data_IF_334129908310
#
_entry.id   IF_334129908310
#
_cell.length_a   1.000
_cell.length_b   1.000
_cell.length_c   1.000
_cell.angle_alpha   90.00
_cell.angle_beta   90.00
_cell.angle_gamma   90.00
#
_symmetry.space_group_name_H-M   'P 1'
#
loop_
_entity.id
_entity.type
_entity.pdbx_description
1 polymer ?
#
# COMPACT_ATOMS: atom_id res chain seq x y z
N UNK A 1 7.28 31.44 10.27
CA UNK A 1 7.43 30.86 9.16
C UNK A 1 6.05 30.57 8.39
N UNK A 2 5.41 30.98 7.50
CA UNK A 2 4.39 30.56 6.73
C UNK A 2 4.43 28.93 7.18
N UNK A 3 3.35 28.57 7.23
CA UNK A 3 2.46 27.15 7.32
C UNK A 3 3.06 25.91 6.28
N UNK A 4 3.41 25.05 6.49
CA UNK A 4 3.84 24.13 5.28
C UNK A 4 2.86 23.93 4.70
N UNK A 5 2.88 23.67 3.17
CA UNK A 5 1.83 23.10 1.98
C UNK A 5 1.48 21.67 2.64
N UNK A 6 2.44 21.01 2.31
CA UNK A 6 3.21 19.66 2.60
C UNK A 6 3.47 19.35 3.84
N UNK A 7 3.02 18.50 5.20
CA UNK A 7 3.99 17.52 5.49
C UNK A 7 4.14 16.32 5.33
N UNK A 8 5.56 15.68 5.05
CA UNK A 8 5.73 14.30 4.48
C UNK A 8 6.12 13.62 5.62
N UNK A 9 5.88 12.33 6.21
CA UNK A 9 6.01 11.31 7.30
C UNK A 9 7.00 10.25 6.30
N UNK A 10 7.71 10.33 6.77
CA UNK A 10 9.03 8.79 6.62
C UNK A 10 9.43 8.13 7.79
N UNK A 11 8.43 7.13 8.15
CA UNK A 11 8.94 6.11 8.96
C UNK A 11 10.40 5.74 8.33
N UNK A 12 11.72 5.73 9.46
CA UNK A 12 12.33 4.51 9.56
C UNK A 12 13.31 3.80 10.44
N UNK A 13 13.49 2.40 9.69
CA UNK A 13 13.83 1.85 10.71
C UNK A 13 15.11 0.72 10.26
N UNK A 14 16.03 0.60 10.39
CA UNK A 14 17.13 -0.35 9.84
C UNK A 14 16.69 -0.51 8.29
N UNK A 15 17.28 0.81 7.89
CA UNK A 15 17.29 1.21 6.60
C UNK A 15 18.71 1.81 5.92
N UNK A 16 19.63 1.81 6.68
CA UNK A 16 21.18 2.51 6.31
C UNK A 16 21.05 2.46 4.81
N UNK A 17 21.11 1.54 4.25
CA UNK A 17 21.21 0.89 2.87
C UNK A 17 21.17 1.97 2.05
N UNK A 18 19.68 2.11 2.16
CA UNK A 18 18.60 2.52 1.59
C UNK A 18 18.37 4.27 1.40
N UNK A 19 17.97 4.71 3.22
CA UNK A 19 17.76 6.27 3.36
C UNK A 19 18.19 7.26 2.73
N UNK A 20 19.70 7.33 2.63
CA UNK A 20 19.91 8.68 2.18
C UNK A 20 19.36 8.61 0.69
N UNK A 21 19.45 7.84 0.05
CA UNK A 21 18.76 7.68 -1.53
C UNK A 21 17.09 8.62 -1.00
N UNK A 22 16.10 7.97 -0.37
CA UNK A 22 15.51 8.61 -0.22
C UNK A 22 15.07 10.05 0.17
N UNK A 23 15.87 10.41 1.08
CA UNK A 23 16.34 11.63 1.76
C UNK A 23 16.36 12.30 0.82
N UNK A 24 17.84 12.29 0.09
CA UNK A 24 18.25 13.39 -1.27
C UNK A 24 17.13 13.53 -2.40
N UNK A 25 16.11 12.20 -2.40
CA UNK A 25 14.73 12.57 -3.20
C UNK A 25 14.00 13.75 -2.64
N UNK A 26 14.18 13.69 -1.47
CA UNK A 26 13.00 14.41 -0.53
C UNK A 26 13.83 16.11 -0.55
N UNK A 27 14.77 16.07 0.03
CA UNK A 27 15.62 17.32 -0.32
C UNK A 27 15.26 18.06 -1.79
N UNK A 28 15.42 17.31 -2.86
CA UNK A 28 15.19 17.74 -3.99
C UNK A 28 13.81 18.29 -4.51
N UNK A 29 12.82 18.13 -3.75
CA UNK A 29 11.78 18.55 -4.01
C UNK A 29 11.58 19.93 -4.78
N UNK A 30 10.68 20.32 -5.67
CA UNK A 30 10.94 21.41 -6.30
C UNK A 30 9.18 22.39 -5.29
N UNK A 31 8.34 21.50 -4.88
CA UNK A 31 7.71 22.48 -3.20
C UNK A 31 8.09 22.57 -2.83
N UNK A 32 8.74 24.14 -2.10
CA UNK A 32 9.42 24.17 -1.31
C UNK A 32 8.80 24.18 -0.02
N UNK A 33 7.88 24.73 0.53
CA UNK A 33 6.69 25.10 1.23
C UNK A 33 6.40 23.69 1.91
N UNK A 34 7.57 22.58 2.26
CA UNK A 34 7.39 21.76 3.05
C UNK A 34 7.68 21.66 3.82
N UNK A 35 8.00 20.80 5.36
CA UNK A 35 8.29 19.63 5.97
C UNK A 35 8.17 17.85 6.07
N UNK A 36 9.64 17.63 6.26
CA UNK A 36 9.66 16.52 6.19
C UNK A 36 10.26 15.98 7.43
N UNK A 37 8.80 14.67 7.98
CA UNK A 37 9.50 14.47 9.47
C UNK A 37 9.91 12.82 9.12
N UNK A 38 11.19 12.77 9.66
CA UNK A 38 11.93 11.98 10.15
C UNK A 38 11.28 11.07 11.59
N UNK A 39 10.90 9.72 11.12
CA UNK A 39 10.36 8.98 12.28
C UNK A 39 11.60 7.81 12.96
N UNK A 40 12.77 7.63 13.00
CA UNK A 40 13.29 6.83 13.79
C UNK A 40 12.80 6.27 14.74
N UNK A 41 11.83 4.54 14.42
CA UNK A 41 11.68 3.57 14.82
C UNK A 41 12.42 2.60 16.02
N UNK A 42 13.32 3.13 16.31
CA UNK A 42 14.81 3.08 17.46
C UNK A 42 15.40 1.90 16.20
N UNK A 43 15.96 2.49 15.23
CA UNK A 43 17.02 1.45 14.52
C UNK A 43 18.34 1.36 15.19
N UNK A 44 19.12 0.08 14.98
CA UNK A 44 20.14 -0.33 15.48
C UNK A 44 21.05 -0.21 14.65
N UNK A 45 20.68 0.28 13.65
CA UNK A 45 22.19 0.25 12.32
C UNK A 45 22.37 1.91 12.44
N UNK A 46 22.99 2.52 11.56
CA UNK A 46 22.87 4.09 11.54
C UNK A 46 21.91 4.76 10.63
N UNK A 47 20.86 4.42 10.03
CA UNK A 47 19.44 4.95 9.99
C UNK A 47 19.29 6.11 10.94
N UNK A 48 19.48 6.05 12.04
CA UNK A 48 18.87 7.34 13.59
C UNK A 48 20.04 8.25 12.98
N UNK A 49 21.22 8.32 12.87
CA UNK A 49 22.53 8.62 12.76
C UNK A 49 22.12 9.27 11.67
N UNK A 50 21.86 9.08 9.76
CA UNK A 50 21.57 9.52 9.17
C UNK A 50 20.56 10.59 8.77
N UNK A 51 19.37 10.06 10.09
CA UNK A 51 18.24 11.39 10.13
C UNK A 51 18.37 12.54 10.94
N UNK A 52 19.68 12.48 11.84
CA UNK A 52 19.96 13.84 12.31
C UNK A 52 21.20 14.48 11.63
N UNK A 53 21.32 14.08 10.66
CA UNK A 53 22.55 14.37 9.64
C UNK A 53 21.69 15.16 8.79
N UNK A 54 20.61 14.34 8.15
CA UNK A 54 19.43 15.58 7.10
C UNK A 54 19.28 16.35 7.89
N UNK A 55 18.81 16.64 9.18
CA UNK A 55 18.03 17.21 9.91
C UNK A 55 18.97 18.55 10.36
N UNK A 56 20.61 18.27 10.08
CA UNK A 56 21.19 19.63 10.48
C UNK A 56 21.68 19.99 8.88
N UNK A 57 21.38 19.32 8.12
CA UNK A 57 22.02 19.92 6.66
C UNK A 57 20.48 20.80 6.20
N UNK A 58 19.41 20.45 6.03
CA UNK A 58 17.24 21.18 5.67
C UNK A 58 16.82 21.47 6.76
N UNK A 59 16.63 22.41 7.26
CA UNK A 59 15.46 22.44 7.85
C UNK A 59 14.45 22.52 7.88
N UNK A 60 14.01 22.26 6.77
CA UNK A 60 12.72 21.06 6.33
C UNK A 60 12.74 20.00 7.60
N UNK A 61 14.08 19.41 7.23
CA UNK A 61 13.99 17.97 7.86
C UNK A 61 13.72 18.10 9.57
N UNK A 62 13.05 17.52 10.18
CA UNK A 62 12.50 17.33 11.19
C UNK A 62 12.67 15.54 11.98
N UNK A 63 13.41 15.39 13.28
CA UNK A 63 13.60 13.85 13.55
C UNK A 63 12.73 13.47 15.04
N UNK A 64 12.21 12.39 14.82
CA UNK A 64 11.76 12.14 16.10
C UNK A 64 12.40 10.80 16.55
N UNK A 65 13.10 10.63 17.47
CA UNK A 65 13.57 9.05 17.74
C UNK A 65 12.31 8.66 18.70
N UNK A 66 12.03 7.43 18.23
CA UNK A 66 10.99 6.55 19.79
C UNK A 66 11.62 4.86 19.92
N UNK A 67 10.98 4.51 20.41
CA UNK A 67 11.23 3.11 20.63
C UNK A 67 10.28 2.52 19.69
N UNK A 68 11.04 1.24 19.31
CA UNK A 68 10.48 0.24 18.18
C UNK A 68 9.12 0.21 18.38
N UNK A 69 8.19 0.82 17.54
CA UNK A 69 6.35 0.63 17.92
C UNK A 69 5.62 -0.36 16.23
N UNK A 70 6.60 -0.34 15.20
CA UNK A 70 6.23 -0.74 13.86
C UNK A 70 5.95 0.48 13.18
N UNK A 71 5.71 -0.04 11.79
CA UNK A 71 5.64 1.23 10.77
C UNK A 71 3.95 2.06 11.11
N UNK A 72 3.15 1.38 11.05
CA UNK A 72 2.02 2.16 11.28
C UNK A 72 1.76 2.60 12.02
N UNK A 73 2.59 2.63 13.93
CA UNK A 73 2.68 3.79 14.41
C UNK A 73 3.53 4.44 14.53
N UNK A 74 4.63 4.44 13.38
CA UNK A 74 5.53 5.33 13.17
C UNK A 74 4.68 6.37 12.51
N UNK A 75 4.30 6.07 11.90
CA UNK A 75 3.08 7.11 10.63
C UNK A 75 2.35 7.91 11.56
N UNK A 76 2.22 7.33 12.27
CA UNK A 76 1.24 7.84 13.19
C UNK A 76 1.82 9.14 14.19
N UNK A 77 3.03 8.68 14.66
CA UNK A 77 3.82 9.72 15.27
C UNK A 77 4.07 11.28 14.44
N UNK A 78 4.09 10.69 12.97
CA UNK A 78 4.34 11.95 12.17
C UNK A 78 3.22 12.63 12.46
N UNK A 79 1.99 12.14 12.21
CA UNK A 79 0.65 12.08 11.81
C UNK A 79 0.63 13.53 13.34
N UNK A 80 1.11 12.87 14.44
CA UNK A 80 0.67 13.90 15.56
C UNK A 80 1.28 14.89 15.32
N UNK A 81 2.57 15.24 14.75
CA UNK A 81 3.05 16.18 15.05
C UNK A 81 3.24 17.38 14.10
N UNK A 82 2.74 16.90 12.61
CA UNK A 82 2.28 17.20 11.42
C UNK A 82 1.41 18.32 11.28
N UNK A 83 1.82 19.92 10.87
CA UNK A 83 1.63 21.10 10.54
C UNK A 83 1.06 21.58 8.95
N UNK A 84 1.30 21.01 8.36
CA UNK A 84 0.93 20.53 6.68
C UNK A 84 -0.55 20.98 6.60
N UNK A 85 -1.14 21.48 5.57
CA UNK A 85 -2.37 21.56 4.81
C UNK A 85 -2.85 20.16 4.85
N UNK A 86 -2.14 19.69 3.92
CA UNK A 86 -1.96 18.36 3.55
C UNK A 86 -0.43 17.20 4.39
N UNK A 87 -0.93 16.23 4.00
CA UNK A 87 0.18 14.91 4.39
C UNK A 87 0.31 14.21 3.67
N UNK A 88 1.61 13.86 3.31
CA UNK A 88 2.01 12.20 2.53
C UNK A 88 2.89 11.51 3.36
N UNK A 89 2.95 10.19 2.81
CA UNK A 89 4.08 9.34 3.56
C UNK A 89 4.86 9.23 2.35
N UNK A 90 5.84 8.60 2.48
CA UNK A 90 7.04 7.87 1.55
C UNK A 90 7.88 6.84 2.68
N UNK A 91 7.90 5.36 2.45
CA UNK A 91 8.88 4.24 2.99
C UNK A 91 10.39 4.49 2.64
N UNK A 92 11.09 4.72 3.69
CA UNK A 92 12.52 4.91 3.89
C UNK A 92 13.30 4.45 3.05
N UNK A 93 12.89 3.32 2.52
CA UNK A 93 13.43 2.51 1.44
C UNK A 93 13.56 2.90 -0.09
N UNK A 94 12.21 3.71 -0.20
CA UNK A 94 12.02 4.36 -1.98
C UNK A 94 12.64 5.13 -2.21
N UNK A 95 12.39 5.86 -3.15
CA UNK A 95 12.57 7.46 -3.89
C UNK A 95 11.11 8.14 -4.69
N UNK A 96 11.39 8.99 -4.46
CA UNK A 96 9.67 10.21 -5.41
C UNK A 96 10.48 10.95 -6.26
N UNK A 97 9.75 11.38 -7.02
CA UNK A 97 9.58 12.22 -8.10
C UNK A 97 10.50 13.78 -7.75
N UNK A 98 11.12 14.30 -8.13
CA UNK A 98 11.91 15.79 -7.37
C UNK A 98 10.14 16.74 -7.78
N UNK A 99 9.04 16.08 -8.32
CA UNK A 99 7.83 17.12 -8.34
C UNK A 99 6.72 16.34 -7.99
N UNK A 100 6.79 15.39 -7.35
CA UNK A 100 5.92 14.65 -6.76
C UNK A 100 5.06 15.42 -5.61
N UNK A 101 5.24 16.42 -4.46
CA UNK A 101 4.53 16.57 -3.97
C UNK A 101 3.73 18.29 -4.47
N UNK A 102 4.93 18.78 -5.16
CA UNK A 102 4.30 19.79 -6.19
C UNK A 102 2.81 18.95 -6.99
N UNK A 103 3.27 18.30 -7.87
CA UNK A 103 1.64 17.93 -8.94
C UNK A 103 0.95 17.76 -7.77
N UNK A 104 0.66 16.63 -6.18
CA UNK A 104 0.18 16.31 -6.45
C UNK A 104 -0.61 17.71 -5.02
N UNK A 105 -0.46 18.38 -4.75
CA UNK A 105 -0.64 19.67 -3.96
C UNK A 105 -1.49 20.45 -5.03
N UNK A 106 -0.58 20.72 -6.44
CA UNK A 106 -1.46 21.18 -7.33
C UNK A 106 -2.58 20.93 -7.65
N UNK A 107 -2.51 19.37 -7.99
CA UNK A 107 -3.91 18.63 -8.11
C UNK A 107 -5.03 18.54 -7.10
N UNK A 108 -4.69 18.52 -5.90
CA UNK A 108 -5.55 18.99 -5.09
C UNK A 108 -6.16 20.38 -4.52
N UNK A 109 -5.35 21.27 -4.77
CA UNK A 109 -6.11 22.55 -4.81
C UNK A 109 -6.79 23.15 -6.03
N UNK A 110 -6.42 22.69 -6.92
CA UNK A 110 -7.13 23.25 -8.31
C UNK A 110 -8.36 22.24 -8.37
N UNK A 111 -8.47 21.25 -7.77
CA UNK A 111 -10.15 20.32 -7.42
C UNK A 111 -10.56 20.42 -6.31
N UNK A 112 -9.69 21.34 -5.38
CA UNK A 112 -10.59 21.32 -4.08
C UNK A 112 -11.05 19.74 -3.18
N UNK A 113 -9.46 18.65 -3.53
CA UNK A 113 -10.03 17.48 -3.27
C UNK A 113 -9.05 17.22 -1.72
N UNK A 114 -9.95 16.40 -1.48
CA UNK A 114 -9.34 15.87 0.68
C UNK A 114 -8.10 15.00 -0.03
N UNK A 115 -8.09 14.08 -0.95
CA UNK A 115 -6.90 13.35 -1.57
C UNK A 115 -6.71 13.67 -2.61
N UNK A 116 -5.31 13.72 -2.96
CA UNK A 116 -4.68 13.53 -4.77
C UNK A 116 -3.67 12.34 -4.42
N UNK A 117 -3.75 11.48 -5.44
CA UNK A 117 -2.93 9.92 -5.74
C UNK A 117 -2.46 10.39 -7.16
N UNK A 118 -1.13 9.85 -6.80
CA UNK A 118 -0.29 9.39 -8.30
C UNK A 118 0.01 7.83 -8.85
N UNK A 119 0.62 7.37 -9.63
CA UNK A 119 0.90 6.49 -10.11
C UNK A 119 2.40 5.69 -9.37
N UNK A 120 2.99 4.86 -9.15
CA UNK A 120 4.06 3.88 -8.84
C UNK A 120 4.66 3.16 -9.97
N UNK A 121 6.31 3.61 -10.25
CA UNK A 121 6.96 2.65 -11.08
C UNK A 121 8.12 2.18 -9.73
N UNK A 122 8.20 0.13 -10.27
CA UNK A 122 9.42 -0.36 -9.68
C UNK A 122 10.48 0.10 -10.03
N UNK A 123 11.38 0.18 -9.44
CA UNK A 123 12.94 -0.21 -9.82
C UNK A 123 13.58 -1.08 -8.88
N UNK A 124 15.38 -1.77 -9.52
CA UNK A 124 15.59 -2.66 -8.91
C UNK A 124 16.59 -1.58 -8.51
N UNK A 125 17.95 -0.80 -9.69
CA UNK A 125 19.13 -0.20 -9.54
C UNK A 125 18.87 1.27 -9.82
N UNK A 126 19.72 1.88 -8.90
CA UNK A 126 19.26 3.28 -8.66
C UNK A 126 20.02 4.29 -9.66
N UNK A 127 20.50 3.41 -10.89
CA UNK A 127 20.71 4.20 -12.31
C UNK A 127 19.71 4.63 -13.14
N UNK A 128 18.46 4.02 -12.94
CA UNK A 128 17.34 3.51 -13.27
C UNK A 128 16.65 4.55 -13.28
N UNK A 129 16.47 5.33 -11.74
CA UNK A 129 16.04 6.69 -11.48
C UNK A 129 16.51 7.58 -12.44
N UNK A 130 17.64 8.10 -13.03
CA UNK A 130 17.93 9.25 -13.60
C UNK A 130 17.13 8.97 -15.04
N UNK A 131 16.74 8.12 -15.58
CA UNK A 131 16.07 7.72 -16.89
C UNK A 131 14.34 7.87 -16.59
N UNK A 132 13.78 8.51 -15.55
CA UNK A 132 12.85 8.27 -14.80
C UNK A 132 12.06 9.43 -15.77
N UNK A 133 11.53 9.50 -16.35
CA UNK A 133 10.32 10.70 -16.94
C UNK A 133 8.37 10.56 -16.81
N UNK A 134 7.96 11.36 -16.44
CA UNK A 134 6.40 11.52 -16.20
C UNK A 134 6.06 12.25 -17.74
N UNK A 135 5.48 11.51 -18.58
CA UNK A 135 5.15 12.32 -19.79
C UNK A 135 3.62 12.73 -20.02
N UNK A 136 2.86 12.09 -19.12
CA UNK A 136 1.56 12.60 -19.28
C UNK A 136 0.81 13.24 -17.68
N UNK A 137 0.18 13.75 -17.56
CA UNK A 137 -0.60 14.18 -15.68
C UNK A 137 -2.29 14.30 -16.15
N UNK A 138 -2.55 13.02 -17.07
CA UNK A 138 -4.18 12.84 -16.93
C UNK A 138 -4.61 12.61 -15.70
N UNK A 139 -5.97 13.47 -14.97
CA UNK A 139 -6.46 13.07 -13.87
C UNK A 139 -7.74 13.07 -14.01
N UNK A 140 -8.12 11.99 -13.06
CA UNK A 140 -9.41 11.85 -12.81
C UNK A 140 -9.89 12.38 -11.93
N UNK A 141 -10.85 12.36 -11.62
CA UNK A 141 -11.50 12.95 -10.16
C UNK A 141 -13.22 12.44 -9.90
N UNK A 142 -12.78 11.36 -8.76
CA UNK A 142 -14.13 10.95 -8.31
C UNK A 142 -14.96 12.37 -7.66
N UNK A 143 -15.93 12.30 -7.33
CA UNK A 143 -17.01 13.52 -6.40
C UNK A 143 -18.30 12.92 -5.77
N UNK A 144 -18.50 12.69 -4.92
CA UNK A 144 -19.65 12.60 -4.55
C UNK A 144 -20.03 11.41 -3.75
N UNK A 145 -20.46 11.00 -2.98
CA UNK A 145 -20.51 9.93 -2.31
C UNK A 145 -20.51 8.55 -3.17
N UNK A 146 -21.49 8.32 -3.91
CA UNK A 146 -22.04 7.30 -4.98
C UNK A 146 -20.22 7.05 -5.57
N UNK A 147 -19.50 7.70 -6.32
CA UNK A 147 -18.57 7.82 -6.72
C UNK A 147 -16.98 7.14 -5.91
N UNK A 148 -16.86 8.38 -4.67
CA UNK A 148 -15.99 8.07 -3.33
C UNK A 148 -16.45 6.57 -2.90
N UNK A 149 -17.80 5.40 -2.57
CA UNK A 149 -18.00 4.49 -2.32
C UNK A 149 -17.49 3.91 -3.10
N UNK A 150 -17.85 4.06 -5.06
CA UNK A 150 -17.25 2.82 -5.95
C UNK A 150 -15.58 2.53 -5.49
N UNK A 151 -15.22 3.79 -5.91
CA UNK A 151 -13.68 3.89 -5.55
C UNK A 151 -12.74 2.93 -4.57
N UNK A 152 -13.20 3.18 -3.63
CA UNK A 152 -13.09 2.59 -1.99
C UNK A 152 -13.04 0.89 -2.98
N UNK A 153 -14.90 0.23 -3.29
CA UNK A 153 -14.54 -0.96 -3.58
C UNK A 153 -13.74 -1.18 -4.35
N UNK A 154 -13.22 -0.50 -5.83
CA UNK A 154 -12.37 -0.71 -6.78
C UNK A 154 -11.18 -0.85 -5.93
N UNK A 155 -10.80 -0.33 -5.12
CA UNK A 155 -9.44 -0.78 -4.35
C UNK A 155 -9.61 -2.06 -3.45
N UNK A 156 -10.31 -2.36 -3.06
CA UNK A 156 -10.85 -3.85 -2.38
C UNK A 156 -10.38 -5.02 -3.57
N UNK A 157 -11.37 -4.55 -4.65
CA UNK A 157 -11.50 -5.77 -5.42
C UNK A 157 -12.40 -5.41 -6.90
N UNK A 158 -12.13 -5.83 -8.03
CA UNK A 158 -12.73 -5.61 -8.55
C UNK A 158 -13.43 -6.22 -9.18
N UNK A 159 -14.68 -6.83 -10.30
CA UNK A 159 -15.43 -7.56 -10.40
C UNK A 159 -15.03 -8.33 -11.57
N UNK A 160 -15.65 -9.89 -11.38
CA UNK A 160 -14.68 -11.27 -12.17
C UNK A 160 -13.91 -10.66 -13.59
N UNK A 161 -15.06 -10.16 -14.71
CA UNK A 161 -14.74 -9.92 -15.88
C UNK A 161 -12.93 -9.37 -16.17
N UNK A 162 -12.54 -8.26 -14.98
CA UNK A 162 -11.32 -7.34 -14.92
C UNK A 162 -10.48 -8.48 -14.74
N UNK A 163 -9.48 -7.60 -15.66
CA UNK A 163 -8.28 -8.25 -15.73
C UNK A 163 -7.49 -7.73 -14.71
N UNK A 164 -7.34 -7.15 -14.01
CA UNK A 164 -6.76 -6.60 -12.62
C UNK A 164 -7.23 -7.20 -11.29
N UNK A 165 -6.54 -7.25 -10.61
CA UNK A 165 -7.43 -7.34 -8.98
C UNK A 165 -7.76 -6.71 -8.14
N UNK A 166 -7.30 -5.02 -8.54
CA UNK A 166 -7.89 -3.73 -7.85
C UNK A 166 -7.49 -3.04 -9.01
N UNK A 167 -7.81 -1.81 -9.22
CA UNK A 167 -8.12 -0.83 -10.03
C UNK A 167 -6.85 0.13 -9.07
N UNK A 168 -6.43 0.57 -8.41
CA UNK A 168 -5.50 1.17 -7.81
C UNK A 168 -4.40 0.44 -6.58
N UNK A 169 -3.48 0.54 -6.77
CA UNK A 169 -2.80 -0.20 -5.50
C UNK A 169 -3.20 0.77 -4.29
N UNK A 170 -3.20 -0.27 -3.46
CA UNK A 170 -3.26 -0.11 -1.62
C UNK A 170 -2.19 0.54 -1.21
N UNK A 171 -1.39 1.47 -1.33
CA UNK A 171 -0.64 2.03 -0.60
C UNK A 171 -1.08 4.05 -0.39
N UNK A 172 -0.73 4.13 0.90
CA UNK A 172 -0.74 5.60 1.01
C UNK A 172 0.13 7.13 0.89
N UNK A 173 1.51 5.74 0.29
CA UNK A 173 2.61 6.71 0.10
C UNK A 173 2.30 7.26 -1.38
N UNK A 174 1.91 6.86 -2.13
CA UNK A 174 1.66 7.25 -3.57
C UNK A 174 0.33 8.32 -3.27
N UNK A 175 0.13 9.37 -2.34
CA UNK A 175 -0.62 10.31 -2.24
C UNK A 175 -0.24 11.58 -1.39
N UNK A 176 -1.14 12.66 -1.08
CA UNK A 176 -1.65 13.44 -0.33
C UNK A 176 -2.99 13.19 0.28
N UNK A 177 -3.12 13.55 1.52
CA UNK A 177 -4.19 13.67 2.23
C UNK A 177 -4.76 14.98 2.92
N UNK A 178 -5.43 15.69 2.73
CA UNK A 178 -6.36 16.72 3.76
C UNK A 178 -5.98 16.62 5.00
N UNK A 179 -5.34 17.57 5.96
CA UNK A 179 -5.04 17.04 6.98
C UNK A 179 -5.80 17.29 7.92
N UNK A 180 -7.15 18.36 7.63
CA UNK A 180 -8.36 18.75 8.28
C UNK A 180 -9.04 17.52 8.31
N UNK A 181 -9.20 16.81 7.01
CA UNK A 181 -9.93 15.57 7.15
C UNK A 181 -10.11 14.72 7.81
N UNK A 182 -8.42 14.34 8.04
CA UNK A 182 -7.54 13.09 8.89
C UNK A 182 -8.07 13.78 10.62
N UNK A 183 -8.04 14.86 11.12
CA UNK A 183 -8.52 15.10 11.77
C UNK A 183 -9.49 14.80 12.38
N UNK A 184 -10.74 15.49 11.78
CA UNK A 184 -12.58 15.18 11.60
C UNK A 184 -12.67 13.60 11.56
N UNK A 185 -11.68 12.58 11.04
CA UNK A 185 -12.44 11.18 11.33
C UNK A 185 -11.21 10.81 12.24
N UNK A 186 -10.82 11.73 13.17
CA UNK A 186 -9.63 10.91 14.10
C UNK A 186 -8.79 9.67 13.23
N UNK A 187 -8.37 9.87 12.14
CA UNK A 187 -7.83 8.65 11.36
C UNK A 187 -6.40 8.23 11.88
N UNK A 188 -5.85 7.33 12.09
CA UNK A 188 -5.04 6.56 12.36
C UNK A 188 -4.45 5.52 11.80
N UNK A 189 -3.33 4.97 11.48
CA UNK A 189 -2.77 3.66 11.19
C UNK A 189 -2.96 2.77 12.54
N UNK A 190 -3.16 1.90 11.97
CA UNK A 190 -3.04 0.53 13.05
C UNK A 190 -1.27 0.04 12.87
N UNK A 191 -1.28 -0.93 13.87
CA UNK A 191 -0.10 -1.73 13.65
C UNK A 191 -0.02 -2.75 13.11
N UNK A 192 1.11 -3.10 11.62
CA UNK A 192 1.34 -4.00 10.89
C UNK A 192 1.32 -5.36 11.72
N UNK A 193 1.84 -5.16 12.93
CA UNK A 193 1.90 -6.03 13.46
C UNK A 193 0.75 -6.78 13.76
N UNK A 194 -0.57 -5.99 14.01
CA UNK A 194 -1.64 -6.13 14.37
C UNK A 194 -2.27 -7.05 13.04
N UNK A 195 -2.39 -6.32 11.82
CA UNK A 195 -2.79 -6.63 10.36
C UNK A 195 -2.44 -6.27 9.18
N UNK A 196 -1.95 -7.16 8.22
CA UNK A 196 -0.62 -7.48 7.45
C UNK A 196 -0.54 -6.06 6.48
N UNK A 197 -1.47 -5.47 6.60
CA UNK A 197 -1.88 -4.25 5.57
C UNK A 197 -2.37 -2.88 6.61
N UNK A 198 -1.43 -2.20 7.17
CA UNK A 198 -2.20 -1.56 8.09
C UNK A 198 -2.66 -0.24 7.05
N UNK A 199 -2.48 -0.16 5.31
CA UNK A 199 -2.56 1.14 4.71
C UNK A 199 -4.05 0.84 4.09
N UNK A 200 -4.06 -0.38 4.01
CA UNK A 200 -5.47 -0.65 3.47
C UNK A 200 -6.61 -0.25 4.43
N UNK A 201 -6.75 -0.57 6.14
CA UNK A 201 -7.39 -0.17 7.19
C UNK A 201 -7.19 1.00 7.34
N UNK A 202 -6.18 2.28 6.91
CA UNK A 202 -6.30 3.32 6.79
C UNK A 202 -7.26 4.02 6.00
N UNK A 203 -7.19 2.97 4.41
CA UNK A 203 -8.04 3.94 3.25
C UNK A 203 -9.30 3.57 3.53
N UNK A 204 -9.73 2.42 4.12
CA UNK A 204 -11.40 2.16 4.55
C UNK A 204 -11.72 3.06 5.70
N UNK A 205 -11.29 3.19 6.43
CA UNK A 205 -11.55 4.26 7.82
C UNK A 205 -11.18 5.91 6.64
N UNK A 206 -10.89 6.17 5.90
CA UNK A 206 -10.82 7.72 5.75
C UNK A 206 -11.20 7.95 3.80
N UNK A 207 -10.91 6.97 2.92
CA UNK A 207 -12.12 7.21 2.06
C UNK A 207 -12.51 7.63 2.02
N UNK A 208 -14.48 6.73 2.41
CA UNK A 208 -15.51 6.65 1.77
C UNK A 208 -16.11 7.52 2.26
N UNK A 209 -15.58 8.66 3.78
CA UNK A 209 -15.75 9.53 3.70
C UNK A 209 -15.19 10.72 3.38
N UNK A 210 -14.43 11.13 2.19
CA UNK A 210 -13.91 11.95 1.56
C UNK A 210 -15.26 12.58 0.85
N UNK A 211 -15.20 13.58 0.07
CA UNK A 211 -15.92 14.21 -1.18
C UNK A 211 -15.72 14.51 -2.10
N UNK A 212 -13.99 14.27 -1.96
CA UNK A 212 -13.49 14.50 -3.40
C UNK A 212 -12.18 13.55 -3.71
N UNK A 213 -11.40 13.07 -4.29
CA UNK A 213 -10.50 12.09 -4.65
C UNK A 213 -10.23 12.23 -6.19
N UNK A 214 -9.31 12.96 -6.38
CA UNK A 214 -8.40 13.17 -7.41
C UNK A 214 -7.04 11.80 -7.70
N UNK A 215 -6.73 11.38 -9.18
CA UNK A 215 -5.72 10.04 -9.25
C UNK A 215 -5.37 10.65 -10.51
N UNK A 216 -3.93 10.96 -10.65
CA UNK A 216 -3.05 11.32 -11.68
C UNK A 216 -2.49 9.90 -12.08
N UNK A 217 -2.53 9.56 -13.79
CA UNK A 217 -1.59 8.24 -13.99
C UNK A 217 -0.11 9.00 -14.21
N UNK A 218 0.47 9.90 -13.42
CA UNK A 218 2.07 10.29 -13.40
C UNK A 218 2.69 8.95 -12.91
N UNK A 219 3.91 8.30 -12.82
CA UNK A 219 4.50 7.87 -12.04
C UNK A 219 5.46 8.36 -11.47
N UNK A 220 5.11 8.88 -10.11
CA UNK A 220 6.10 10.06 -9.48
C UNK A 220 6.85 9.42 -8.14
N UNK A 221 5.53 7.96 -7.49
CA UNK A 221 6.86 7.09 -6.21
C UNK A 221 7.32 6.35 -7.05
N UNK A 222 8.47 5.73 -6.71
CA UNK A 222 9.40 5.11 -6.80
C UNK A 222 10.12 3.52 -6.31
N UNK A 223 9.08 2.73 -6.31
CA UNK A 223 8.70 1.81 -5.52
C UNK A 223 10.14 1.12 -5.59
N UNK A 224 11.14 0.48 -4.67
CA UNK A 224 12.32 0.08 -4.56
C UNK A 224 12.02 -1.47 -4.54
N UNK A 225 12.62 -2.63 -5.74
CA UNK A 225 12.81 -3.69 -4.92
C UNK A 225 13.93 -4.27 -3.68
N UNK A 226 13.29 -4.17 -2.72
CA UNK A 226 14.04 -4.68 -1.75
C UNK A 226 13.55 -6.18 -1.48
N UNK A 227 15.14 -7.26 -1.27
CA UNK A 227 14.40 -8.73 -1.07
C UNK A 227 14.22 -8.92 0.20
N UNK A 228 14.77 -7.88 1.23
CA UNK A 228 14.29 -8.21 2.36
C UNK A 228 13.14 -7.43 3.44
N UNK A 229 12.19 -6.59 2.28
CA UNK A 229 11.27 -5.62 2.65
C UNK A 229 10.41 -7.15 3.41
N UNK A 230 9.04 -5.83 3.84
CA UNK A 230 7.63 -6.93 4.45
C UNK A 230 6.98 -7.43 3.67
N UNK A 231 7.01 -7.49 2.26
CA UNK A 231 6.50 -7.88 1.41
C UNK A 231 6.75 -9.19 0.73
N UNK A 232 8.22 -9.33 0.81
CA UNK A 232 9.18 -10.05 -0.20
C UNK A 232 9.50 -11.01 0.68
N UNK A 233 9.94 -10.88 1.89
CA UNK A 233 10.16 -11.97 2.97
C UNK A 233 9.05 -13.10 2.99
N UNK A 234 9.57 -13.90 3.09
CA UNK A 234 8.77 -15.81 3.64
C UNK A 234 7.95 -15.57 4.80
N UNK A 235 6.73 -15.46 4.88
CA UNK A 235 5.78 -15.51 5.72
C UNK A 235 5.09 -16.68 5.84
N UNK A 236 4.85 -17.68 6.81
CA UNK A 236 4.66 -19.08 6.71
C UNK A 236 2.79 -19.09 7.21
N UNK A 237 2.44 -17.99 7.97
CA UNK A 237 1.16 -17.64 8.01
C UNK A 237 0.57 -16.10 7.70
N UNK A 238 1.18 -15.91 6.28
CA UNK A 238 0.84 -15.25 5.72
C UNK A 238 -0.70 -15.00 5.18
N UNK A 239 -1.08 -16.41 4.89
CA UNK A 239 -2.56 -16.28 4.23
C UNK A 239 -3.85 -16.05 5.38
N UNK A 240 -3.07 -16.92 6.80
CA UNK A 240 -3.98 -16.70 7.81
C UNK A 240 -4.00 -15.39 8.39
N UNK A 241 -2.98 -14.15 8.22
CA UNK A 241 -3.37 -13.06 8.46
C UNK A 241 -4.01 -12.14 7.41
N UNK A 242 -3.91 -12.81 6.08
CA UNK A 242 -5.06 -12.28 5.36
C UNK A 242 -6.29 -12.19 5.38
N UNK A 243 -6.60 -13.37 6.05
CA UNK A 243 -8.07 -14.04 6.63
C UNK A 243 -8.57 -13.07 7.87
N UNK A 244 -7.66 -12.88 8.42
CA UNK A 244 -7.91 -12.14 9.75
C UNK A 244 -7.92 -10.79 9.54
N UNK A 245 -7.39 -9.97 8.48
CA UNK A 245 -7.35 -8.73 7.52
C UNK A 245 -9.30 -8.50 6.71
N UNK A 246 -9.12 -9.61 6.17
CA UNK A 246 -10.61 -10.04 5.49
C UNK A 246 -11.45 -9.58 6.22
N UNK A 247 -11.73 -10.02 7.45
CA UNK A 247 -12.76 -10.22 8.56
C UNK A 247 -12.67 -8.80 9.58
N UNK A 248 -11.62 -7.99 9.45
CA UNK A 248 -11.71 -6.60 9.89
C UNK A 248 -12.16 -5.67 8.68
N UNK A 249 -11.50 -5.31 7.22
CA UNK A 249 -12.09 -5.18 6.35
C UNK A 249 -13.85 -5.31 6.19
N UNK A 250 -14.01 -6.49 6.30
CA UNK A 250 -15.66 -6.75 6.41
C UNK A 250 -16.76 -5.91 7.42
N UNK A 251 -15.68 -6.14 8.47
CA UNK A 251 -16.25 -5.34 9.90
C UNK A 251 -16.32 -3.59 9.67
N UNK A 252 -15.40 -3.43 9.12
CA UNK A 252 -15.37 -1.71 9.03
C UNK A 252 -16.40 -1.32 7.45
N UNK A 253 -16.47 -2.10 6.78
CA UNK A 253 -17.39 -1.79 5.35
C UNK A 253 -18.44 -2.29 5.48
N UNK A 254 -19.10 -3.06 6.41
CA UNK A 254 -20.62 -3.39 6.65
C UNK A 254 -21.38 -2.39 6.98
N UNK A 255 -20.27 -1.56 7.98
CA UNK A 255 -21.08 -0.04 8.46
C UNK A 255 -21.51 0.85 7.61
N UNK A 256 -20.90 0.47 6.33
CA UNK A 256 -21.02 1.64 4.78
C UNK A 256 -22.21 0.97 3.77
N UNK A 257 -21.69 -0.25 3.61
CA UNK A 257 -21.68 -0.96 2.63
C UNK A 257 -22.57 -2.06 3.00
N UNK A 258 -23.92 -2.47 2.15
CA UNK A 258 -24.50 -3.62 2.41
C UNK A 258 -23.46 -4.74 1.73
N UNK A 259 -23.80 -6.32 2.37
CA UNK A 259 -23.17 -7.46 2.33
C UNK A 259 -23.09 -7.42 0.65
N UNK A 260 -24.64 -7.66 0.25
CA UNK A 260 -24.11 -7.28 -1.79
C UNK A 260 -23.22 -6.55 -2.68
N UNK A 261 -22.97 -5.28 -2.02
CA UNK A 261 -22.02 -4.41 -2.70
C UNK A 261 -20.70 -5.65 -2.58
N UNK A 262 -20.48 -5.35 -1.10
CA UNK A 262 -19.29 -6.01 -0.06
C UNK A 262 -18.48 -7.39 -1.05
N UNK A 263 -19.84 -8.21 -0.85
CA UNK A 263 -19.34 -9.68 -1.46
C UNK A 263 -18.51 -9.87 -2.76
N UNK A 264 -18.53 -8.89 -3.87
CA UNK A 264 -17.23 -9.20 -5.20
C UNK A 264 -16.26 -8.64 -4.50
N UNK A 265 -16.04 -7.63 -4.40
CA UNK A 265 -14.71 -6.55 -4.01
C UNK A 265 -14.31 -7.63 -3.02
N UNK A 266 -14.70 -8.35 -1.99
CA UNK A 266 -13.68 -8.63 -0.78
C UNK A 266 -13.38 -10.03 -1.03
N UNK A 267 -14.61 -10.73 -2.17
CA UNK A 267 -14.13 -12.13 -2.71
C UNK A 267 -13.01 -12.15 -3.40
N UNK A 268 -12.59 -10.75 -4.57
CA UNK A 268 -11.44 -11.04 -5.72
C UNK A 268 -10.20 -10.47 -4.84
N UNK A 269 -10.51 -9.98 -3.51
CA UNK A 269 -8.95 -9.49 -2.29
C UNK A 269 -9.21 -10.84 -1.64
N UNK A 270 -9.81 -11.95 -1.38
CA UNK A 270 -9.52 -13.20 -0.88
C UNK A 270 -8.91 -14.22 -1.73
N UNK A 271 -9.63 -14.23 -2.94
CA UNK A 271 -8.80 -14.97 -4.37
C UNK A 271 -7.62 -14.43 -4.85
N UNK A 272 -6.80 -12.71 -4.31
CA UNK A 272 -5.91 -12.47 -4.83
C UNK A 272 -5.04 -12.79 -3.88
N UNK A 273 -5.17 -12.19 -2.96
CA UNK A 273 -4.69 -13.36 -1.70
C UNK A 273 -3.88 -14.37 -1.67
N UNK A 274 -5.43 -15.39 -1.81
CA UNK A 274 -4.77 -16.42 -1.62
C UNK A 274 -3.66 -17.38 -2.53
N UNK A 275 -3.93 -16.65 -4.39
CA UNK A 275 -2.80 -16.55 -4.94
C UNK A 275 -1.04 -16.18 -4.95
N UNK A 276 -1.01 -15.10 -4.02
CA UNK A 276 0.03 -14.30 -3.81
C UNK A 276 0.79 -15.47 -2.63
N UNK A 277 -0.58 -16.39 -1.66
CA UNK A 277 0.43 -16.94 -0.83
C UNK A 277 0.58 -18.36 -1.40
N UNK A 278 0.13 -18.76 -2.39
CA UNK A 278 0.50 -20.02 -3.25
C UNK A 278 1.93 -19.56 -4.05
N UNK A 279 2.10 -18.64 -4.67
CA UNK A 279 3.30 -17.61 -5.40
C UNK A 279 4.47 -17.62 -4.64
N UNK A 280 4.10 -17.50 -3.35
CA UNK A 280 5.28 -17.39 -2.22
C UNK A 280 5.75 -18.57 -2.01
N UNK A 281 4.60 -20.29 -1.56
CA UNK A 281 5.22 -21.34 -1.70
C UNK A 281 6.02 -21.82 -2.68
N UNK A 282 5.80 -21.41 -3.83
CA UNK A 282 6.00 -21.87 -5.01
C UNK A 282 7.71 -20.97 -5.23
N UNK A 283 7.86 -20.20 -4.80
CA UNK A 283 9.20 -19.29 -5.08
C UNK A 283 10.60 -19.82 -3.61
N UNK A 284 9.73 -20.27 -2.52
CA UNK A 284 10.84 -21.30 -1.77
C UNK A 284 10.94 -22.16 -1.46
N UNK A 285 10.14 -22.88 -2.75
CA UNK A 285 10.22 -24.53 -3.54
C UNK A 285 11.53 -25.22 -3.12
N UNK A 286 12.79 -24.22 -3.74
CA UNK A 286 13.90 -25.33 -3.04
C UNK A 286 14.27 -25.39 -1.79
N UNK A 287 14.34 -23.99 -0.92
CA UNK A 287 14.20 -24.30 0.74
C UNK A 287 13.41 -25.32 1.23
N UNK A 288 12.16 -24.85 1.27
CA UNK A 288 11.55 -25.87 2.18
C UNK A 288 11.10 -27.20 1.40
N UNK A 289 11.30 -27.20 0.10
CA UNK A 289 10.66 -28.84 -0.81
C UNK A 289 9.42 -28.63 -0.54
N UNK A 290 9.33 -29.84 -1.62
CA UNK A 290 8.07 -30.25 -2.01
C UNK A 290 6.72 -30.26 -1.80
N UNK A 291 7.11 -30.93 -0.46
CA UNK A 291 5.93 -31.72 0.38
C UNK A 291 5.37 -30.63 1.19
N UNK A 292 6.01 -29.84 1.86
CA UNK A 292 5.73 -28.60 2.48
C UNK A 292 4.94 -27.61 2.24
N UNK A 293 5.59 -27.33 0.63
CA UNK A 293 5.15 -26.45 -0.12
C UNK A 293 3.08 -27.34 -0.69
N UNK A 294 2.84 -28.08 -0.98
CA UNK A 294 1.93 -29.10 -1.20
C UNK A 294 1.26 -28.54 0.17
N UNK A 295 1.70 -28.85 1.16
CA UNK A 295 0.89 -29.26 2.60
C UNK A 295 -0.04 -27.70 3.07
N UNK A 296 1.11 -27.22 2.53
CA UNK A 296 0.39 -25.38 2.86
C UNK A 296 -0.22 -25.01 1.44
N UNK A 297 -0.34 -24.92 0.27
CA UNK A 297 -0.86 -24.68 -0.43
C UNK A 297 -2.67 -25.46 -0.33
N UNK A 298 -2.61 -27.15 0.48
CA UNK A 298 -3.49 -27.44 0.87
C UNK A 298 -4.24 -26.82 2.00
N UNK A 299 -3.59 -26.49 2.80
CA UNK A 299 -4.06 -25.71 3.73
C UNK A 299 -4.95 -24.42 3.69
N UNK A 300 -4.19 -23.67 2.36
CA UNK A 300 -5.16 -22.53 2.30
C UNK A 300 -6.00 -22.90 1.52
N UNK A 301 -6.36 -23.95 0.13
CA UNK A 301 -7.61 -24.53 -0.37
C UNK A 301 -8.83 -24.82 0.58
N UNK A 302 -8.29 -25.55 2.15
CA UNK A 302 -9.54 -25.84 2.57
C UNK A 302 -10.07 -24.76 3.53
N UNK A 303 -9.33 -23.13 3.59
CA UNK A 303 -10.01 -22.02 4.29
C UNK A 303 -11.89 -22.00 3.89
N UNK A 304 -12.08 -22.28 5.21
CA UNK A 304 -13.82 -22.23 5.21
C UNK A 304 -14.47 -20.58 4.58
N UNK A 305 -13.59 -19.50 4.32
CA UNK A 305 -13.79 -18.47 3.81
C UNK A 305 -13.78 -18.64 2.15
N UNK A 306 -12.76 -19.02 1.37
CA UNK A 306 -12.45 -19.41 0.09
C UNK A 306 -13.60 -20.60 -0.33
N UNK A 307 -14.04 -21.86 0.49
CA UNK A 307 -15.35 -22.15 -0.02
C UNK A 307 -16.94 -21.38 -0.22
N UNK A 308 -16.73 -20.77 0.68
CA UNK A 308 -17.63 -19.47 0.73
C UNK A 308 -17.62 -18.71 -0.39
N UNK A 309 -16.81 -18.50 -0.58
CA UNK A 309 -16.19 -17.55 -2.70
C UNK A 309 -16.59 -18.09 -3.58
N UNK A 310 -15.82 -19.51 -3.25
CA UNK A 310 -16.27 -20.93 -4.80
C UNK A 310 -17.90 -21.06 -4.61
N UNK A 311 -18.59 -21.28 -3.94
CA UNK A 311 -19.88 -21.22 -4.11
C UNK A 311 -20.94 -20.40 -4.91
N UNK A 312 -20.85 -19.09 -4.90
CA UNK A 312 -21.59 -18.33 -4.98
C UNK A 312 -20.69 -16.81 -6.09
N UNK A 313 -19.22 -16.87 -5.59
CA UNK A 313 -18.33 -15.85 -6.79
C UNK A 313 -18.31 -16.46 -8.06
N UNK A 314 -18.39 -15.57 -9.33
CA UNK A 314 -18.32 -15.90 -11.05
C UNK A 314 -16.95 -15.88 -11.04
N UNK A 315 -16.46 -17.24 -10.58
CA UNK A 315 -14.77 -17.23 -10.51
C UNK A 315 -14.22 -17.44 -12.05
N UNK A 316 -15.52 -18.22 -12.61
CA UNK A 316 -15.45 -18.85 -14.16
C UNK A 316 -15.11 -17.36 -15.04
N UNK A 317 -15.44 -16.81 -14.38
CA UNK A 317 -15.78 -15.47 -15.85
C UNK A 317 -14.01 -14.61 -15.65
N UNK A 318 -13.63 -15.07 -14.55
CA UNK A 318 -11.87 -14.72 -14.39
C UNK A 318 -11.11 -14.79 -16.10
N UNK A 319 -9.93 -13.82 -16.18
CA UNK A 319 -8.93 -14.02 -17.38
C UNK A 319 -8.65 -15.50 -16.57
N UNK A 320 -8.20 -16.26 -18.07
CA UNK A 320 -7.79 -17.92 -17.82
C UNK A 320 -6.86 -18.23 -17.17
N UNK A 321 -6.01 -17.63 -16.91
CA UNK A 321 -4.80 -18.11 -15.91
C UNK A 321 -5.09 -17.98 -14.38
N UNK A 322 -5.98 -16.95 -14.32
CA UNK A 322 -6.28 -17.09 -12.73
C UNK A 322 -7.75 -18.32 -12.55
N UNK A 323 -8.63 -18.16 -13.78
CA UNK A 323 -9.29 -18.93 -13.58
C UNK A 323 -8.53 -20.33 -13.32
N UNK A 324 -7.67 -20.88 -14.34
CA UNK A 324 -7.18 -21.96 -14.05
C UNK A 324 -6.61 -22.15 -12.47
N UNK A 325 -5.95 -21.41 -12.00
CA UNK A 325 -5.26 -21.43 -10.77
C UNK A 325 -6.94 -21.45 -9.64
N UNK A 326 -8.34 -20.92 -9.47
CA UNK A 326 -9.01 -20.93 -8.99
C UNK A 326 -9.78 -22.51 -9.12
N UNK A 327 -9.58 -22.92 -10.38
CA UNK A 327 -9.94 -24.57 -10.75
C UNK A 327 -9.52 -25.22 -9.54
N UNK A 328 -7.81 -25.11 -9.76
CA UNK A 328 -6.94 -26.45 -9.11
C UNK A 328 -7.06 -26.14 -7.78
N UNK A 329 -7.55 -24.91 -6.95
CA UNK A 329 -7.48 -24.71 -5.69
C UNK A 329 -8.69 -24.85 -5.47
N UNK A 330 -9.57 -24.94 -6.15
CA UNK A 330 -11.01 -25.34 -5.21
C UNK A 330 -10.86 -26.77 -5.23
N UNK A 331 -10.32 -27.65 -6.13
CA UNK A 331 -10.49 -29.10 -6.38
C UNK A 331 -9.49 -29.54 -5.17
N UNK A 332 -8.64 -28.63 -4.43
CA UNK A 332 -7.70 -29.38 -3.98
C UNK A 332 -6.05 -29.89 -4.72
N UNK A 333 -5.61 -29.37 -6.26
CA UNK A 333 -4.95 -29.64 -6.48
C UNK A 333 -3.74 -29.02 -6.67
N UNK A 334 -3.06 -29.17 -5.55
CA UNK A 334 -1.90 -28.67 -5.20
C UNK A 334 -0.69 -28.24 -6.07
N UNK A 335 -0.15 -29.73 -6.90
CA UNK A 335 0.64 -29.91 -7.49
C UNK A 335 0.83 -28.95 -8.37
N UNK A 336 -0.38 -29.16 -9.54
CA UNK A 336 -0.76 -27.92 -10.31
C UNK A 336 -0.67 -27.09 -10.27
N UNK A 337 -1.78 -26.18 -9.27
CA UNK A 337 -1.37 -24.53 -8.37
C UNK A 337 0.26 -24.59 -8.59
N UNK A 338 0.99 -25.20 -7.74
CA UNK A 338 2.32 -24.72 -7.53
C UNK A 338 3.20 -24.78 -9.72
N UNK A 339 2.46 -26.06 -9.93
CA UNK A 339 3.30 -26.00 -11.80
C UNK A 339 2.97 -25.05 -12.31
N UNK A 340 1.54 -23.97 -11.81
CA UNK A 340 0.67 -23.08 -12.81
C UNK A 340 1.50 -21.83 -12.23
N UNK A 341 2.05 -22.03 -11.28
CA UNK A 341 2.54 -20.69 -10.56
C UNK A 341 4.56 -20.48 -11.09
N UNK A 342 4.60 -21.39 -11.16
CA UNK A 342 6.46 -21.72 -11.14
C UNK A 342 6.65 -21.41 -12.84
N UNK A 343 5.67 -21.53 -13.90
CA UNK A 343 5.33 -20.90 -15.18
C UNK A 343 5.68 -19.52 -15.50
N UNK A 344 5.44 -18.40 -14.53
CA UNK A 344 5.70 -17.33 -14.73
C UNK A 344 6.76 -16.38 -15.24
#
# INVERSE_FOLDING_TARGET
MSRPKVSIIVPTYNVEKYCRKCFDSLMMQTLKEIEIILVDDGSTDSSGMICDEYAKMDSRFKVIHQTNRGLGLSRNSGLDVACGEYVGFVDSDDCVSKDMFRILYENACRFVADISYCEYRKFKDDDELTSFTYSNNNTRCWEGEKEIHQYMLDRVGLPPKEKKDCRFGASVCCGVFLRKKLIELNAHFISERQFIAEDMIFDIDVIPFCKKIIHSDAELYYYRYNPNSLTTTYKGDRFRRNIELYHEMYKRLSRIYSDEELFNPLSRYLLSTARVAVIQETQYLKSNGLVFARNKVNEIAKQPELKKVYLRYKWQELPIKIRLFCFFQKHSIAVAQIMLCAMR
#
